data_IF_537346227874
#
_entry.id   IF_537346227874
#
_cell.length_a   1.000
_cell.length_b   1.000
_cell.length_c   1.000
_cell.angle_alpha   90.00
_cell.angle_beta   90.00
_cell.angle_gamma   90.00
#
_symmetry.space_group_name_H-M   'P 1'
#
loop_
_entity.id
_entity.type
_entity.pdbx_description
1 polymer ?
#
# COMPACT_ATOMS: atom_id res chain seq x y z
N UNK A 1 68.06 -23.23 40.66
CA UNK A 1 66.63 -23.52 39.91
C UNK A 1 65.79 -22.19 40.33
N UNK A 2 65.51 -21.51 39.33
CA UNK A 2 64.54 -20.35 40.24
C UNK A 2 63.37 -20.77 38.93
N UNK A 3 61.78 -20.92 39.99
CA UNK A 3 60.73 -20.83 39.44
C UNK A 3 59.85 -19.91 39.18
N UNK A 4 59.96 -19.78 37.91
CA UNK A 4 58.70 -18.69 37.58
C UNK A 4 56.90 -19.17 37.18
N UNK A 5 56.23 -18.58 37.50
CA UNK A 5 54.79 -19.00 37.43
C UNK A 5 54.40 -19.00 36.22
N UNK A 6 53.93 -19.72 35.48
CA UNK A 6 52.87 -19.40 33.91
C UNK A 6 51.57 -18.84 34.26
N UNK A 7 51.15 -17.99 33.96
CA UNK A 7 50.27 -17.02 33.94
C UNK A 7 49.56 -17.56 32.52
N UNK A 8 48.94 -18.46 33.00
CA UNK A 8 47.22 -18.73 31.89
C UNK A 8 46.07 -17.56 31.68
N UNK A 9 46.16 -16.75 30.43
CA UNK A 9 45.31 -15.58 30.72
C UNK A 9 44.33 -16.39 29.39
N UNK A 10 43.14 -16.43 30.27
CA UNK A 10 41.79 -16.68 29.87
C UNK A 10 40.86 -15.80 29.25
N UNK A 11 40.72 -15.68 27.78
CA UNK A 11 39.93 -14.63 27.64
C UNK A 11 39.10 -15.51 27.10
N UNK A 12 37.91 -15.11 28.41
CA UNK A 12 36.64 -14.73 28.00
C UNK A 12 36.00 -14.37 26.82
N UNK A 13 35.84 -15.27 25.64
CA UNK A 13 34.84 -13.92 24.46
C UNK A 13 33.84 -14.50 25.06
N UNK A 14 33.06 -13.28 25.42
CA UNK A 14 31.47 -12.74 25.95
C UNK A 14 31.04 -12.93 24.19
N UNK A 15 30.11 -13.64 23.91
CA UNK A 15 29.21 -13.42 22.52
C UNK A 15 28.10 -12.45 23.42
N UNK A 16 28.75 -11.42 23.02
CA UNK A 16 26.98 -10.38 22.81
C UNK A 16 26.31 -11.14 21.78
N UNK A 17 25.52 -11.99 22.06
CA UNK A 17 24.13 -11.82 21.03
C UNK A 17 23.74 -11.15 21.04
N UNK A 18 23.69 -9.90 20.40
CA UNK A 18 22.23 -8.84 20.15
C UNK A 18 21.21 -9.68 19.93
N UNK A 19 20.00 -10.12 20.78
CA UNK A 19 19.10 -10.73 20.60
C UNK A 19 18.40 -8.92 19.68
N UNK A 20 18.04 -9.53 18.77
CA UNK A 20 16.74 -8.55 17.92
C UNK A 20 15.88 -8.50 18.82
N UNK A 21 15.41 -7.85 19.76
CA UNK A 21 14.54 -6.98 20.39
C UNK A 21 13.29 -6.91 19.87
N UNK A 22 12.64 -7.37 18.74
CA UNK A 22 11.13 -7.43 17.87
C UNK A 22 10.34 -6.44 18.78
N UNK A 23 10.70 -5.12 18.33
CA UNK A 23 9.91 -3.93 18.22
C UNK A 23 8.16 -4.56 18.70
N UNK A 24 7.66 -4.24 20.01
CA UNK A 24 6.42 -4.46 20.10
C UNK A 24 5.61 -3.86 19.39
N UNK A 25 4.60 -5.34 19.14
CA UNK A 25 3.56 -4.81 18.16
C UNK A 25 3.10 -3.77 18.48
N UNK A 26 2.63 -2.64 17.37
CA UNK A 26 2.52 -1.30 17.19
C UNK A 26 1.56 -1.15 16.44
N UNK A 27 0.76 -0.46 16.80
CA UNK A 27 -0.73 0.11 15.70
C UNK A 27 0.32 1.29 15.82
N UNK A 28 0.06 2.10 14.39
CA UNK A 28 0.47 3.42 13.40
C UNK A 28 -0.60 4.15 13.34
N UNK A 29 -1.56 3.10 12.61
CA UNK A 29 -2.85 4.27 12.40
C UNK A 29 -4.03 3.35 12.15
N UNK A 30 -5.25 3.42 12.61
CA UNK A 30 -6.51 3.17 12.39
C UNK A 30 -7.61 4.15 11.80
N UNK A 31 -8.39 3.80 11.05
CA UNK A 31 -9.96 4.41 11.16
C UNK A 31 -10.75 3.64 10.43
N UNK A 32 -11.95 3.61 11.69
CA UNK A 32 -12.62 2.96 11.11
C UNK A 32 -14.26 3.67 10.64
N UNK A 33 -13.95 4.83 10.61
CA UNK A 33 -14.83 6.23 10.08
C UNK A 33 -15.72 6.24 10.93
N UNK A 34 -16.06 5.82 12.08
CA UNK A 34 -17.08 6.32 13.00
C UNK A 34 -16.74 7.81 14.02
N UNK A 35 -15.75 8.31 13.86
CA UNK A 35 -15.44 9.44 14.38
C UNK A 35 -14.59 10.89 13.88
N UNK A 36 -15.03 11.86 13.98
CA UNK A 36 -14.63 13.35 13.24
C UNK A 36 -15.13 13.57 11.98
N UNK A 37 -13.74 14.80 11.65
CA UNK A 37 -14.59 14.34 10.40
C UNK A 37 -13.51 13.96 9.38
N UNK A 38 -12.88 13.42 8.42
CA UNK A 38 -11.92 13.35 7.42
C UNK A 38 -10.86 13.55 7.24
N UNK A 39 -10.97 15.15 7.32
CA UNK A 39 -9.66 16.42 7.39
C UNK A 39 -9.40 16.32 8.68
N UNK A 40 -9.83 16.02 10.26
CA UNK A 40 -8.87 16.01 11.15
C UNK A 40 -8.26 14.67 11.25
N UNK A 41 -8.53 13.69 10.69
CA UNK A 41 -7.92 12.55 10.44
C UNK A 41 -7.06 11.78 9.16
N UNK A 42 -7.27 12.68 8.02
CA UNK A 42 -6.40 12.41 7.03
C UNK A 42 -5.96 14.07 6.67
N UNK A 43 -4.30 14.45 5.97
CA UNK A 43 -4.05 15.03 6.15
C UNK A 43 -4.39 15.88 4.84
N UNK A 44 -4.80 15.19 3.81
CA UNK A 44 -5.35 15.39 2.47
C UNK A 44 -6.19 14.84 1.97
N UNK A 45 -7.37 15.59 1.40
CA UNK A 45 -8.72 15.32 1.19
C UNK A 45 -9.17 15.78 0.19
N UNK A 46 -8.57 14.86 -1.12
CA UNK A 46 -9.36 15.49 -2.23
C UNK A 46 -10.26 14.80 -3.02
N UNK A 47 -11.34 15.14 -2.34
CA UNK A 47 -12.60 14.88 -2.56
C UNK A 47 -13.45 16.17 -3.01
N UNK A 48 -13.63 16.88 -4.35
CA UNK A 48 -14.31 17.81 -5.38
C UNK A 48 -15.42 18.31 -4.59
N UNK A 49 -16.54 17.66 -4.26
CA UNK A 49 -18.01 17.83 -3.81
C UNK A 49 -18.75 16.23 -3.10
N UNK A 50 -19.30 16.38 -2.33
CA UNK A 50 -20.64 15.16 -2.22
C UNK A 50 -20.58 14.23 -2.93
N UNK A 51 -21.17 14.53 -3.49
CA UNK A 51 -21.18 13.43 -5.31
C UNK A 51 -19.87 12.35 -5.18
N UNK A 52 -18.60 13.35 -5.02
CA UNK A 52 -17.12 12.50 -5.13
C UNK A 52 -16.68 11.88 -3.73
N UNK A 53 -17.46 11.71 -2.60
CA UNK A 53 -17.15 10.96 -1.85
C UNK A 53 -17.49 11.60 -0.66
N UNK A 54 -17.03 10.80 0.60
CA UNK A 54 -17.68 11.39 1.99
C UNK A 54 -17.86 9.99 3.05
N UNK A 55 -18.68 10.43 4.44
CA UNK A 55 -18.62 9.55 5.22
C UNK A 55 -20.08 8.86 4.17
N UNK A 56 -20.30 7.61 4.39
CA UNK A 56 -21.24 6.30 4.04
C UNK A 56 -22.16 6.06 5.14
N UNK A 57 -23.38 5.98 5.37
CA UNK A 57 -24.50 5.92 6.26
C UNK A 57 -25.23 4.58 5.94
N UNK A 58 -25.18 4.51 5.06
CA UNK A 58 -26.31 3.39 4.47
C UNK A 58 -25.32 2.12 4.84
N UNK A 59 -26.39 1.01 5.44
CA UNK A 59 -26.04 0.42 6.32
C UNK A 59 -25.56 -1.42 4.89
N UNK A 60 -25.58 -1.18 3.83
CA UNK A 60 -25.28 -2.01 2.91
C UNK A 60 -24.03 -1.46 2.37
N UNK A 61 -23.45 -0.45 2.59
CA UNK A 61 -22.51 0.49 2.17
C UNK A 61 -21.45 0.68 3.50
N UNK A 62 -21.61 0.19 4.82
CA UNK A 62 -20.83 0.02 5.76
C UNK A 62 -20.46 -1.24 5.98
N UNK A 63 -19.42 -1.44 6.17
CA UNK A 63 -18.94 -3.20 7.09
C UNK A 63 -18.50 -3.39 8.39
N UNK A 64 -18.56 -2.29 8.84
CA UNK A 64 -18.91 -2.72 10.53
C UNK A 64 -19.14 -1.10 10.93
N UNK A 65 -19.90 -1.08 12.35
CA UNK A 65 -20.39 0.03 13.11
C UNK A 65 -21.47 0.85 12.34
N UNK A 66 -21.59 2.26 11.88
CA UNK A 66 -22.44 3.39 10.97
C UNK A 66 -22.22 4.17 9.80
N UNK A 67 -20.58 4.37 9.88
CA UNK A 67 -19.96 4.57 8.75
C UNK A 67 -18.79 4.04 8.16
N UNK A 68 -18.91 4.12 6.57
CA UNK A 68 -17.74 3.98 6.12
C UNK A 68 -17.08 5.35 5.16
N UNK A 69 -16.08 5.25 4.48
CA UNK A 69 -15.31 5.85 3.57
C UNK A 69 -15.66 5.84 1.95
N UNK A 70 -16.69 6.38 1.28
CA UNK A 70 -17.06 6.28 -0.21
C UNK A 70 -16.30 7.22 -0.60
N UNK A 71 -15.39 6.72 -1.90
CA UNK A 71 -14.73 7.66 -2.96
C UNK A 71 -15.28 7.16 -4.28
N UNK A 72 -15.72 7.99 -5.17
CA UNK A 72 -16.15 7.76 -6.39
C UNK A 72 -15.46 9.05 -7.66
N UNK A 73 -14.65 8.31 -8.52
CA UNK A 73 -14.57 8.90 -9.28
C UNK A 73 -15.67 9.20 -10.54
N UNK A 74 -15.80 10.22 -10.60
CA UNK A 74 -17.32 10.94 -11.21
C UNK A 74 -16.90 10.68 -12.59
N UNK A 75 -18.28 10.04 -13.59
CA UNK A 75 -18.00 11.01 -15.02
C UNK A 75 -17.55 12.04 -15.45
N UNK A 76 -16.15 11.83 -16.49
CA UNK A 76 -15.90 13.21 -16.68
C UNK A 76 -15.75 12.87 -18.47
N UNK A 77 -16.57 12.69 -19.38
CA UNK A 77 -16.69 12.46 -20.39
C UNK A 77 -15.70 12.12 -21.43
N UNK A 78 -15.11 11.11 -20.44
CA UNK A 78 -14.04 9.72 -20.69
C UNK A 78 -12.86 10.93 -20.66
N UNK A 79 -12.65 11.69 -19.77
CA UNK A 79 -11.49 12.27 -19.80
C UNK A 79 -10.96 11.57 -18.26
N UNK A 80 -10.10 12.05 -17.46
CA UNK A 80 -9.60 11.24 -16.12
C UNK A 80 -10.37 11.83 -15.13
N UNK A 81 -10.83 11.14 -13.91
CA UNK A 81 -11.30 11.72 -12.97
C UNK A 81 -11.03 10.82 -11.34
N UNK A 82 -10.75 10.88 -10.29
CA UNK A 82 -10.80 10.55 -9.27
C UNK A 82 -11.23 11.67 -7.76
N UNK A 83 -11.02 10.55 -6.76
CA UNK A 83 -11.17 11.17 -5.55
C UNK A 83 -10.71 10.49 -4.43
N UNK A 84 -9.43 11.02 -3.46
CA UNK A 84 -8.25 10.40 -2.84
C UNK A 84 -8.59 10.94 -1.32
N UNK A 85 -8.14 10.26 -0.31
CA UNK A 85 -7.56 10.54 0.82
C UNK A 85 -5.77 10.06 1.11
N UNK A 86 -5.35 10.80 1.66
CA UNK A 86 -3.17 10.88 1.85
C UNK A 86 -3.56 10.87 3.60
N UNK A 87 -2.96 9.79 4.15
CA UNK A 87 -2.83 10.41 5.46
C UNK A 87 -0.93 9.78 5.21
N UNK A 88 0.06 10.66 5.90
CA UNK A 88 1.07 10.54 6.13
C UNK A 88 1.67 10.20 7.13
N UNK A 89 2.79 9.64 8.03
CA UNK A 89 3.30 8.86 9.23
C UNK A 89 4.78 9.16 8.87
N UNK A 90 5.19 10.57 8.77
CA UNK A 90 6.66 10.59 8.92
C UNK A 90 6.96 10.36 10.46
N UNK A 91 8.34 10.08 10.72
CA UNK A 91 9.56 9.76 9.54
C UNK A 91 9.05 8.36 8.55
N UNK A 92 8.40 7.60 9.00
CA UNK A 92 7.72 6.29 8.80
C UNK A 92 8.56 5.11 8.81
N UNK A 93 8.37 3.82 8.30
CA UNK A 93 8.73 2.74 8.49
C UNK A 93 9.49 1.22 7.86
N UNK A 94 10.19 0.88 8.28
CA UNK A 94 10.88 -0.47 7.14
C UNK A 94 10.30 -1.44 6.68
N UNK A 95 8.76 -1.63 7.76
CA UNK A 95 7.99 -2.51 7.70
C UNK A 95 7.07 -2.34 7.93
N UNK A 96 6.02 -2.75 7.53
CA UNK A 96 4.63 -2.38 7.97
C UNK A 96 3.37 -3.23 7.17
N UNK A 97 2.49 -3.62 7.66
CA UNK A 97 1.05 -4.11 7.36
C UNK A 97 0.31 -3.21 7.13
N UNK A 98 -0.65 -2.71 6.59
CA UNK A 98 -1.74 -2.95 6.17
C UNK A 98 -2.91 -3.85 5.85
N UNK A 99 -4.08 -3.46 6.57
CA UNK A 99 -5.82 -4.28 6.65
C UNK A 99 -6.68 -3.28 6.40
N UNK A 100 -7.55 -3.45 5.30
CA UNK A 100 -8.35 -2.43 5.09
C UNK A 100 -9.70 -3.48 4.35
N UNK A 101 -10.75 -3.11 4.95
CA UNK A 101 -12.16 -3.65 4.29
C UNK A 101 -12.28 -2.58 3.11
N UNK A 102 -12.45 -3.14 1.88
CA UNK A 102 -13.23 -2.18 0.93
C UNK A 102 -14.08 -3.35 -0.08
N UNK A 103 -15.06 -2.63 -0.71
CA UNK A 103 -16.06 -2.95 -1.65
C UNK A 103 -16.26 -1.88 -2.84
N UNK A 104 -16.50 -2.59 -4.19
CA UNK A 104 -16.52 -1.89 -5.57
C UNK A 104 -17.74 -1.73 -5.73
N UNK A 105 -18.66 -0.75 -6.21
CA UNK A 105 -19.96 -0.82 -6.14
C UNK A 105 -20.31 -1.70 -7.61
N UNK A 106 -21.45 -2.25 -7.38
CA UNK A 106 -22.32 -3.45 -8.12
C UNK A 106 -22.16 -2.76 -9.40
N UNK A 107 -22.48 -1.28 -10.21
CA UNK A 107 -21.98 -0.87 -11.38
C UNK A 107 -20.77 -0.71 -11.60
N UNK A 108 -20.13 -1.24 -11.11
CA UNK A 108 -18.54 -0.66 -10.83
C UNK A 108 -17.64 -1.12 -12.49
N UNK A 109 -17.38 -0.15 -13.30
CA UNK A 109 -16.88 -0.20 -14.86
C UNK A 109 -15.84 0.75 -15.21
N UNK A 110 -14.28 0.82 -14.66
CA UNK A 110 -13.50 1.78 -14.68
C UNK A 110 -13.13 2.11 -16.63
N UNK A 111 -13.53 0.71 -17.05
CA UNK A 111 -12.40 0.56 -18.21
C UNK A 111 -11.10 0.16 -18.10
N UNK A 112 -10.03 0.11 -19.10
CA UNK A 112 -8.56 -0.65 -18.76
C UNK A 112 -7.36 -0.51 -17.38
N UNK A 113 -7.83 1.10 -17.52
CA UNK A 113 -7.08 1.84 -16.48
C UNK A 113 -7.13 2.31 -15.41
N UNK A 114 -6.99 2.24 -14.17
CA UNK A 114 -7.26 2.55 -13.22
C UNK A 114 -5.75 2.85 -12.07
N UNK A 115 -6.37 3.43 -10.73
CA UNK A 115 -5.41 3.49 -9.82
C UNK A 115 -5.88 3.69 -8.26
N UNK A 116 -6.09 2.97 -7.52
CA UNK A 116 -6.76 2.41 -6.59
C UNK A 116 -6.20 2.47 -4.96
N UNK A 117 -5.71 1.64 -4.41
CA UNK A 117 -4.95 2.23 -3.30
C UNK A 117 -3.21 1.62 -3.34
N UNK A 118 -3.00 3.10 -2.56
CA UNK A 118 -1.36 3.21 -2.68
C UNK A 118 -0.39 3.60 -1.90
N UNK A 119 0.58 2.66 -1.72
CA UNK A 119 1.63 2.89 -0.72
C UNK A 119 3.08 3.15 -1.20
N UNK A 120 3.97 4.25 -0.34
CA UNK A 120 4.57 5.21 -0.85
C UNK A 120 5.85 5.46 -0.35
N UNK A 121 6.79 5.20 -0.60
CA UNK A 121 7.90 5.72 -0.24
C UNK A 121 8.27 6.80 0.00
N UNK A 122 8.00 7.65 0.84
CA UNK A 122 9.07 9.42 0.66
C UNK A 122 10.22 9.47 1.35
N UNK A 123 10.61 10.86 0.83
CA UNK A 123 11.81 11.05 1.51
C UNK A 123 11.50 11.70 2.86
N UNK A 124 12.60 11.22 3.86
CA UNK A 124 11.69 11.73 5.33
C UNK A 124 11.75 13.04 5.18
N UNK A 125 12.97 14.12 4.82
CA UNK A 125 12.62 15.55 4.54
C UNK A 125 11.61 16.25 3.44
N UNK A 126 10.92 15.32 2.94
CA UNK A 126 9.98 15.81 1.68
C UNK A 126 9.00 14.66 1.85
N UNK A 127 7.59 15.20 2.33
CA UNK A 127 6.81 14.45 2.24
C UNK A 127 5.77 13.88 1.16
N UNK A 128 5.89 15.24 0.20
CA UNK A 128 5.84 15.02 -1.21
C UNK A 128 6.49 14.31 -2.27
N UNK A 129 7.86 13.77 -2.10
CA UNK A 129 9.00 13.05 -3.18
C UNK A 129 8.39 12.26 -3.70
N UNK A 130 6.90 11.50 -2.66
CA UNK A 130 6.72 10.26 -3.54
C UNK A 130 5.94 10.19 -4.87
N UNK A 131 5.02 12.01 -4.95
CA UNK A 131 4.27 12.16 -5.80
C UNK A 131 4.26 12.79 -6.70
N UNK A 132 3.49 13.43 -7.94
CA UNK A 132 3.60 13.82 -9.12
C UNK A 132 4.90 13.20 -9.90
N UNK A 133 5.33 11.84 -10.16
CA UNK A 133 5.83 11.33 -11.03
C UNK A 133 6.01 10.48 -11.78
N UNK A 134 4.64 10.08 -12.07
CA UNK A 134 4.36 9.09 -13.61
C UNK A 134 5.03 8.74 -14.47
N UNK A 135 5.46 8.13 -15.07
CA UNK A 135 6.19 7.69 -15.77
C UNK A 135 7.82 8.13 -16.40
N UNK A 136 8.08 8.15 -14.62
CA UNK A 136 9.26 8.37 -14.21
C UNK A 136 10.10 6.75 -13.80
N UNK A 137 10.90 6.77 -14.09
CA UNK A 137 12.19 5.80 -13.05
C UNK A 137 12.55 5.89 -11.50
N UNK A 138 12.42 5.69 -11.08
CA UNK A 138 12.69 5.91 -9.50
C UNK A 138 14.24 5.68 -9.69
N UNK A 139 15.17 6.26 -8.93
CA UNK A 139 16.54 6.08 -8.51
C UNK A 139 17.05 5.37 -7.34
N UNK A 140 15.99 5.35 -6.67
CA UNK A 140 16.82 4.14 -5.48
C UNK A 140 16.80 5.57 -4.01
N UNK A 141 17.07 6.95 -4.23
CA UNK A 141 17.24 8.09 -3.00
C UNK A 141 16.14 9.04 -3.08
N UNK A 142 15.13 8.98 -4.24
CA UNK A 142 14.47 9.75 -4.65
C UNK A 142 12.57 9.78 -3.79
N UNK A 143 12.30 8.66 -4.20
CA UNK A 143 11.05 7.74 -4.01
C UNK A 143 11.11 6.10 -4.18
N UNK A 144 9.92 5.71 -4.33
CA UNK A 144 9.17 4.26 -4.16
C UNK A 144 7.84 4.39 -4.50
N UNK A 145 6.85 3.79 -5.04
CA UNK A 145 5.44 3.17 -4.90
C UNK A 145 5.15 1.67 -5.51
N UNK A 146 4.33 1.29 -4.50
CA UNK A 146 3.16 0.21 -4.87
C UNK A 146 1.98 1.08 -5.11
N UNK A 147 0.58 -0.25 -5.73
CA UNK A 147 -0.51 -0.35 -5.80
C UNK A 147 -0.87 -1.34 -5.47
N UNK A 148 -1.92 -1.71 -4.90
CA UNK A 148 -2.99 -2.85 -4.88
C UNK A 148 -3.89 -2.41 -5.61
N UNK A 149 -3.66 -3.04 -6.85
CA UNK A 149 -4.37 -2.74 -8.10
C UNK A 149 -5.27 -3.60 -8.43
N UNK A 150 -6.48 -3.55 -9.24
CA UNK A 150 -7.44 -4.35 -9.95
C UNK A 150 -7.34 -3.96 -11.07
N UNK A 151 -6.75 -4.99 -11.96
CA UNK A 151 -6.49 -4.81 -13.64
C UNK A 151 -6.92 -5.98 -14.28
N UNK A 152 -7.98 -5.12 -15.38
CA UNK A 152 -8.83 -6.05 -16.65
C UNK A 152 -8.56 -6.81 -17.64
N UNK A 153 -7.22 -6.59 -17.92
CA UNK A 153 -6.48 -7.38 -18.45
C UNK A 153 -6.92 -6.96 -20.34
N UNK A 154 -7.02 -5.71 -20.51
CA UNK A 154 -7.85 -5.49 -21.87
C UNK A 154 -9.07 -5.73 -22.34
N UNK A 155 -9.74 -6.06 -21.13
CA UNK A 155 -11.40 -7.06 -20.67
C UNK A 155 -11.27 -8.28 -20.94
N UNK A 156 -9.83 -8.81 -20.25
CA UNK A 156 -10.26 -10.58 -19.88
C UNK A 156 -11.16 -10.64 -18.81
N UNK A 157 -10.79 -10.08 -18.02
CA UNK A 157 -11.38 -9.78 -16.79
C UNK A 157 -12.89 -8.97 -16.57
N UNK A 158 -13.52 -9.59 -16.14
CA UNK A 158 -14.90 -8.68 -15.54
C UNK A 158 -14.41 -7.46 -14.81
N UNK A 159 -14.87 -6.28 -15.09
CA UNK A 159 -14.76 -5.05 -13.74
C UNK A 159 -15.06 -5.39 -12.38
N UNK A 160 -13.49 -5.27 -11.87
CA UNK A 160 -13.27 -4.28 -11.44
C UNK A 160 -11.41 -4.66 -11.79
N UNK A 161 -11.27 -6.60 -12.09
CA UNK A 161 -10.47 -7.00 -13.05
C UNK A 161 -9.73 -8.03 -11.75
N UNK A 162 -8.40 -8.84 -12.07
CA UNK A 162 -7.43 -9.23 -11.39
C UNK A 162 -6.69 -8.36 -10.19
N UNK A 163 -6.36 -8.83 -9.63
CA UNK A 163 -5.85 -8.14 -7.95
C UNK A 163 -3.85 -8.11 -8.38
N UNK A 164 -3.51 -7.60 -8.14
CA UNK A 164 -1.42 -7.34 -8.84
C UNK A 164 -1.51 -6.41 -7.92
N UNK A 165 -0.11 -6.12 -7.52
CA UNK A 165 0.76 -5.40 -7.34
C UNK A 165 1.49 -4.11 -8.86
N UNK A 166 1.28 -3.35 -8.47
CA UNK A 166 1.52 -1.99 -9.37
C UNK A 166 2.82 -0.90 -9.13
N UNK A 167 3.94 -1.75 -9.18
CA UNK A 167 5.56 -1.31 -8.60
C UNK A 167 6.22 0.17 -9.35
N UNK A 168 6.91 0.79 -8.36
CA UNK A 168 7.60 1.47 -8.74
C UNK A 168 8.86 1.36 -8.54
N UNK A 169 10.00 1.25 -8.94
CA UNK A 169 10.82 0.44 -8.05
C UNK A 169 12.29 1.19 -9.03
N UNK A 170 14.08 1.02 -8.42
CA UNK A 170 15.00 1.08 -9.14
C UNK A 170 15.40 0.32 -9.95
N UNK A 171 14.92 -0.75 -10.25
CA UNK A 171 15.37 -2.04 -11.17
C UNK A 171 14.21 -2.37 -12.09
N UNK A 172 12.79 -1.64 -12.14
CA UNK A 172 12.07 -1.81 -12.45
C UNK A 172 12.32 -1.68 -14.60
N UNK A 173 11.48 -2.69 -15.23
CA UNK A 173 12.09 -2.35 -16.42
C UNK A 173 10.75 -1.20 -17.33
N UNK A 174 11.25 -0.58 -18.31
CA UNK A 174 10.52 0.65 -19.03
C UNK A 174 9.41 -0.34 -19.37
N UNK A 175 8.46 0.87 -20.00
CA UNK A 175 7.05 -0.11 -20.96
C UNK A 175 7.46 -0.12 -22.37
N UNK A 176 7.08 -1.18 -22.85
CA UNK A 176 7.29 -1.60 -24.54
C UNK A 176 7.77 -0.27 -24.98
N UNK A 177 7.15 0.75 -25.24
CA UNK A 177 8.02 2.09 -26.24
C UNK A 177 9.45 2.31 -25.40
N UNK A 178 10.33 1.43 -24.88
CA UNK A 178 11.64 1.80 -24.04
C UNK A 178 11.77 3.14 -23.92
N UNK A 179 10.69 4.04 -23.39
CA UNK A 179 11.07 5.74 -23.01
C UNK A 179 10.34 6.25 -21.54
N UNK A 180 9.07 5.26 -21.34
CA UNK A 180 8.60 5.74 -20.46
C UNK A 180 8.80 4.61 -19.52
N UNK A 181 8.19 4.93 -17.99
CA UNK A 181 8.40 3.81 -16.85
C UNK A 181 7.08 3.88 -16.17
N UNK A 182 5.73 2.97 -16.33
CA UNK A 182 5.18 2.70 -15.74
C UNK A 182 5.21 1.23 -14.84
N UNK A 183 4.69 1.50 -13.81
CA UNK A 183 4.68 0.74 -13.16
C UNK A 183 4.90 -0.96 -13.22
N UNK A 184 5.81 -1.59 -12.75
CA UNK A 184 5.92 -2.99 -13.22
C UNK A 184 4.76 -3.91 -12.26
N UNK A 185 3.88 -4.95 -12.90
CA UNK A 185 3.16 -5.73 -12.65
C UNK A 185 3.14 -7.33 -12.10
N UNK A 186 3.11 -7.27 -10.85
CA UNK A 186 3.24 -9.01 -10.38
C UNK A 186 2.13 -9.27 -9.91
N UNK A 187 1.60 -10.28 -10.48
CA UNK A 187 0.69 -10.88 -10.44
C UNK A 187 0.84 -12.86 -9.57
N UNK A 188 -0.29 -13.14 -8.63
CA UNK A 188 -0.56 -14.27 -8.37
C UNK A 188 -0.48 -15.36 -8.98
N UNK A 189 -0.02 -16.31 -9.06
CA UNK A 189 0.28 -17.89 -10.32
C UNK A 189 -1.65 -17.95 -10.39
N UNK A 190 -2.40 -17.70 -9.88
CA UNK A 190 -4.04 -18.07 -9.79
C UNK A 190 -4.50 -16.56 -9.99
N UNK A 191 -5.01 -16.09 -10.91
CA UNK A 191 -6.04 -14.41 -10.67
C UNK A 191 -6.82 -14.62 -9.80
N UNK A 192 -6.74 -13.69 -8.92
CA UNK A 192 -8.02 -13.18 -7.81
C UNK A 192 -8.33 -12.29 -8.37
N UNK A 193 -9.93 -12.89 -9.47
CA UNK A 193 -10.78 -11.36 -9.99
C UNK A 193 -11.76 -11.00 -8.45
N UNK A 194 -11.53 -9.64 -8.09
CA UNK A 194 -12.39 -8.97 -7.05
C UNK A 194 -14.04 -9.02 -7.89
N UNK A 195 -15.17 -9.52 -6.92
CA UNK A 195 -16.45 -9.45 -7.21
C UNK A 195 -16.64 -7.99 -6.31
N UNK A 196 -17.64 -7.67 -7.30
CA UNK A 196 -18.87 -6.40 -7.22
C UNK A 196 -19.74 -6.79 -5.91
N UNK A 197 -20.08 -5.44 -5.04
CA UNK A 197 -21.01 -5.61 -4.61
C UNK A 197 -20.65 -6.28 -3.56
N UNK A 198 -19.32 -7.25 -2.90
CA UNK A 198 -19.01 -7.96 -1.93
C UNK A 198 -17.97 -6.98 -1.54
N UNK A 199 -17.84 -7.12 0.08
CA UNK A 199 -16.91 -6.56 1.11
C UNK A 199 -15.52 -7.27 1.04
N UNK A 200 -14.55 -7.35 0.97
CA UNK A 200 -13.54 -8.28 1.19
C UNK A 200 -12.69 -7.71 2.15
N UNK A 201 -11.48 -8.81 2.73
CA UNK A 201 -10.88 -8.17 3.63
C UNK A 201 -9.31 -7.58 3.20
N UNK A 202 -9.10 -6.80 2.36
CA UNK A 202 -7.40 -6.79 1.71
C UNK A 202 -6.53 -6.51 2.26
N UNK A 203 -5.32 -6.80 2.32
CA UNK A 203 -4.04 -6.77 3.48
C UNK A 203 -3.12 -7.18 2.59
N UNK A 204 -2.17 -6.14 3.01
CA UNK A 204 -0.76 -5.66 2.49
C UNK A 204 0.20 -5.85 3.05
N UNK A 205 1.50 -6.62 2.91
CA UNK A 205 3.09 -6.61 3.79
C UNK A 205 3.67 -5.67 3.02
N UNK A 206 4.59 -4.39 3.53
CA UNK A 206 5.59 -3.81 2.83
C UNK A 206 6.85 -4.17 3.43
N UNK A 207 7.76 -4.70 3.00
CA UNK A 207 9.40 -4.26 3.14
C UNK A 207 10.68 -4.03 2.75
N UNK A 208 10.66 -2.77 2.98
CA UNK A 208 12.11 -2.08 2.62
C UNK A 208 13.08 -2.63 3.05
N UNK A 209 14.08 -2.99 1.84
CA UNK A 209 15.28 -3.34 2.07
C UNK A 209 16.44 -2.15 2.75
N UNK A 210 17.13 -3.22 3.51
CA UNK A 210 18.64 -2.77 3.56
C UNK A 210 18.95 -1.28 2.07
N UNK A 211 19.48 -0.63 2.28
CA UNK A 211 20.00 0.53 1.78
C UNK A 211 21.28 0.11 0.57
N UNK A 212 20.75 -0.13 -1.07
CA UNK A 212 21.64 -1.17 -2.16
C UNK A 212 21.09 -3.23 -1.62
N UNK A 213 20.87 -3.47 -1.01
CA UNK A 213 20.57 -4.37 -1.25
C UNK A 213 18.85 -5.49 -1.60
N UNK A 214 19.15 -6.56 -1.61
CA UNK A 214 17.89 -7.46 -2.69
C UNK A 214 17.24 -8.18 -1.34
N UNK A 215 16.89 -7.32 0.02
CA UNK A 215 16.45 -7.98 1.03
C UNK A 215 14.95 -7.55 1.25
N UNK A 216 14.30 -6.60 0.49
CA UNK A 216 12.87 -6.44 0.41
C UNK A 216 11.71 -6.67 0.21
N UNK A 217 10.58 -6.76 0.46
CA UNK A 217 9.56 -7.36 0.40
C UNK A 217 8.68 -7.05 0.02
N UNK A 218 7.45 -7.83 -0.90
CA UNK A 218 6.15 -7.40 -0.84
C UNK A 218 5.15 -8.41 -0.93
N UNK A 219 3.52 -8.16 -0.06
CA UNK A 219 2.73 -9.32 -0.06
C UNK A 219 1.80 -9.20 0.00
N UNK A 220 0.39 -10.08 -0.68
CA UNK A 220 -0.90 -9.06 -0.27
C UNK A 220 -1.39 -10.69 0.12
N UNK A 221 -3.20 -10.38 0.80
CA UNK A 221 -3.47 -11.33 1.18
C UNK A 221 -5.42 -10.93 0.84
N UNK A 222 -5.83 -11.47 0.65
CA UNK A 222 -7.51 -11.50 0.50
C UNK A 222 -8.33 -12.20 1.66
N UNK A 223 -9.14 -11.92 2.13
CA UNK A 223 -10.00 -12.50 3.57
C UNK A 223 -8.67 -14.08 4.06
N UNK A 224 -7.73 -13.22 4.41
CA UNK A 224 -6.88 -13.84 5.56
C UNK A 224 -6.04 -15.22 4.57
N UNK A 225 -6.27 -15.20 3.09
CA UNK A 225 -5.47 -16.04 2.25
C UNK A 225 -4.63 -15.28 1.63
N UNK A 226 -3.56 -15.57 1.57
CA UNK A 226 -1.69 -14.94 1.14
C UNK A 226 -1.96 -15.65 -0.62
N UNK A 227 -2.38 -14.68 -1.05
CA UNK A 227 -1.90 -14.66 -2.37
C UNK A 227 -0.54 -14.50 -3.55
N UNK A 228 -0.24 -13.56 -2.89
CA UNK A 228 1.46 -13.20 -3.93
C UNK A 228 1.93 -12.81 -2.54
N UNK A 229 3.84 -13.20 -2.69
CA UNK A 229 4.56 -12.76 -2.24
C UNK A 229 6.02 -12.24 -3.18
N UNK A 230 6.13 -11.46 -2.72
CA UNK A 230 7.38 -10.90 -3.98
C UNK A 230 8.73 -10.44 -3.31
N UNK A 231 9.67 -11.17 -3.23
CA UNK A 231 10.86 -11.10 -2.50
C UNK A 231 11.99 -10.77 -3.21
N UNK A 232 13.41 -10.40 -2.99
CA UNK A 232 14.27 -10.04 -3.76
C UNK A 232 14.43 -8.52 -3.55
N UNK A 233 13.28 -7.86 -3.34
CA UNK A 233 13.22 -5.82 -4.39
C UNK A 233 13.99 -4.94 -3.35
N UNK A 234 15.08 -4.22 -4.62
CA UNK A 234 15.77 -3.60 -4.36
C UNK A 234 14.44 -2.33 -3.77
N UNK A 235 14.00 -1.69 -2.80
CA UNK A 235 13.23 -0.59 -2.98
C UNK A 235 13.71 1.11 -3.09
N UNK A 236 14.91 0.69 -2.19
CA UNK A 236 15.93 2.19 -1.49
C UNK A 236 17.52 1.96 -1.53
N UNK A 237 17.95 2.96 -1.60
CA UNK A 237 19.76 3.18 -1.87
C UNK A 237 20.24 3.83 -0.29
N UNK A 238 18.76 4.15 0.21
CA UNK A 238 19.12 5.17 1.34
C UNK A 238 18.39 5.05 2.30
N UNK A 239 18.48 5.72 3.48
CA UNK A 239 18.01 5.85 5.15
C UNK A 239 17.27 6.70 5.10
N UNK A 240 17.15 7.44 3.97
CA UNK A 240 16.04 8.82 3.93
C UNK A 240 14.95 8.53 3.42
N UNK A 241 15.10 7.48 2.59
CA UNK A 241 13.33 6.66 1.81
C UNK A 241 12.88 5.75 2.78
N UNK A 242 11.42 5.73 3.51
CA UNK A 242 10.65 4.95 4.12
C UNK A 242 9.69 5.02 3.85
N UNK A 243 8.58 3.98 4.18
CA UNK A 243 7.40 3.92 4.05
C UNK A 243 6.79 4.62 5.02
N UNK A 244 6.12 5.76 4.27
CA UNK A 244 5.34 6.86 5.06
C UNK A 244 4.19 7.78 4.37
N UNK A 245 3.56 7.10 3.31
CA UNK A 245 2.34 7.33 2.89
C UNK A 245 1.16 6.38 2.51
N UNK A 246 0.50 6.30 3.06
CA UNK A 246 -1.19 5.37 2.23
C UNK A 246 -2.33 6.77 1.08
N UNK A 247 -2.59 5.82 0.46
CA UNK A 247 -3.80 6.56 -0.24
C UNK A 247 -4.35 5.64 -0.59
N UNK A 248 -5.62 5.81 0.01
CA UNK A 248 -6.94 5.49 -0.55
C UNK A 248 -7.28 6.41 -1.65
N UNK A 249 -7.81 5.93 -3.00
CA UNK A 249 -8.59 6.48 -4.29
C UNK A 249 -9.21 5.88 -5.05
N UNK A 250 -9.82 6.26 -5.77
CA UNK A 250 -10.65 5.74 -7.40
C UNK A 250 -10.07 6.86 -8.33
N UNK A 251 -8.97 6.45 -8.96
CA UNK A 251 -8.42 7.46 -10.19
C UNK A 251 -8.74 6.54 -11.20
N UNK A 252 -9.65 7.03 -12.21
CA UNK A 252 -9.81 6.37 -13.57
C UNK A 252 -9.47 7.21 -14.50
N UNK A 253 -8.59 6.62 -15.82
CA UNK A 253 -8.09 7.62 -16.48
C UNK A 253 -8.94 7.66 -18.17
N UNK A 254 -9.96 7.06 -17.98
CA UNK A 254 -11.63 7.59 -18.90
C UNK A 254 -12.18 7.27 -18.41
N UNK A 255 -12.81 8.28 -16.99
CA UNK A 255 -14.01 8.06 -16.80
C UNK A 255 -15.20 8.58 -17.19
N UNK A 256 -15.99 7.18 -17.74
CA UNK A 256 -17.06 7.35 -18.88
C UNK A 256 -18.43 7.27 -17.85
N UNK A 257 -18.43 6.54 -16.82
CA UNK A 257 -19.19 6.87 -15.91
C UNK A 257 -18.70 6.90 -14.20
N UNK A 258 -19.79 7.39 -13.58
CA UNK A 258 -18.88 7.46 -12.03
C UNK A 258 -18.97 5.74 -11.58
N UNK A 259 -18.06 5.88 -10.97
CA UNK A 259 -17.18 4.32 -10.32
C UNK A 259 -17.39 4.72 -8.67
N UNK A 260 -17.38 3.99 -8.06
CA UNK A 260 -17.59 4.06 -6.70
C UNK A 260 -16.60 2.89 -5.71
N UNK A 261 -16.16 3.31 -4.75
CA UNK A 261 -15.88 2.55 -3.72
C UNK A 261 -16.40 2.89 -2.44
N UNK A 262 -16.16 1.71 -1.79
CA UNK A 262 -16.11 2.15 -0.12
C UNK A 262 -14.96 1.41 0.49
N UNK A 263 -14.62 2.07 1.35
CA UNK A 263 -13.34 1.50 2.79
C UNK A 263 -13.61 1.67 3.84
N UNK A 264 -13.23 0.53 4.99
CA UNK A 264 -13.73 0.51 6.10
C UNK A 264 -12.27 0.07 7.05
N UNK A 265 -12.74 0.00 7.99
CA UNK A 265 -11.73 -0.96 9.12
C UNK A 265 -10.31 -0.87 8.89
N UNK A 266 -9.56 0.21 8.41
CA UNK A 266 -8.19 0.65 7.92
C UNK A 266 -7.82 0.31 9.91
N UNK A 267 -6.38 -0.68 9.64
CA UNK A 267 -5.12 -0.61 10.34
C UNK A 267 -3.77 -0.68 9.44
N UNK A 268 -2.90 0.13 10.28
CA UNK A 268 -1.29 0.07 9.80
C UNK A 268 -0.93 -0.36 10.96
N UNK A 269 -0.19 -1.71 10.70
CA UNK A 269 0.52 -1.49 11.83
C UNK A 269 2.07 -2.59 12.01
N UNK A 270 2.81 -2.68 12.58
CA UNK A 270 4.06 -3.17 12.45
C UNK A 270 4.33 -4.46 12.24
N UNK A 271 3.28 -5.41 12.50
CA UNK A 271 3.03 -6.44 13.02
C UNK A 271 1.36 -7.13 11.64
N UNK A 272 1.24 -8.31 11.45
CA UNK A 272 0.26 -8.86 10.79
C UNK A 272 -1.14 -8.99 11.55
N UNK A 273 -2.21 -8.39 11.06
CA UNK A 273 -3.22 -8.10 11.47
C UNK A 273 -4.40 -9.26 11.23
N UNK A 274 -4.41 -9.27 10.31
CA UNK A 274 -5.78 -10.71 10.31
C UNK A 274 -7.01 -10.06 10.01
N UNK A 275 -7.89 -10.89 8.73
CA UNK A 275 -9.57 -9.96 9.24
C UNK A 275 -9.57 -10.55 10.44
N UNK A 276 -10.54 -9.26 10.80
CA UNK A 276 -11.76 -9.21 11.69
C UNK A 276 -12.12 -10.54 11.89
N UNK A 277 -12.14 -11.29 13.29
CA UNK A 277 -13.06 -12.46 13.46
C UNK A 277 -14.47 -12.00 13.94
N UNK A 278 -15.40 -12.92 13.43
CA UNK A 278 -16.40 -12.84 13.86
C UNK A 278 -17.13 -12.86 15.06
#
# INVERSE_FOLDING_TARGET
MINRPNVWLTILICLFSLGLTQSPAETIFSDDFEAGKLKDRWQEVNIRNAEAGGLEARPQYVHSGKASLRLTSLANNGQESGSQVIRWFMPGYGHLYYRWYAMFAEDFDQGDLMHWTGFRGCRIDDRWSGFGRAGIKPDGTDRFFTGLEPWRDWGRYPAPGALNFYSYFPEMKPDRDGVHYWGNQFFPDSAFVVERGRWYCFEVMLKVNTPGQHDGEQAFWVDGRKLLQVNGMRWRDTEMLRLNALVFGVYIHQARRNNTCWYDDLVIATHYIGPKTE
#
